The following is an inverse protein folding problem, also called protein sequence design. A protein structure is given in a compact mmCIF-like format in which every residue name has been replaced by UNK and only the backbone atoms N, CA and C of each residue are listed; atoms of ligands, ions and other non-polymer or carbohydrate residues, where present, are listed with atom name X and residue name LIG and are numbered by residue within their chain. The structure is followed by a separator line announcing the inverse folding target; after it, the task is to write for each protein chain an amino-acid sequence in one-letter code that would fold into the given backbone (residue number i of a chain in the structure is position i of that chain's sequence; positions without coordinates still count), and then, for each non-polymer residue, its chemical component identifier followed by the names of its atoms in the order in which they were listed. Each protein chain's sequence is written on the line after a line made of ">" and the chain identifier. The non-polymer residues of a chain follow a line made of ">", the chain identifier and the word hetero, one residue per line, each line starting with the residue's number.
data_IF_157160494131
#
_entry.id   IF_157160494131
#
_cell.length_a   1.000
_cell.length_b   1.000
_cell.length_c   1.000
_cell.angle_alpha   90.00
_cell.angle_beta   90.00
_cell.angle_gamma   90.00
#
_symmetry.space_group_name_H-M   'P 1'
#
loop_
_entity.id
_entity.type
_entity.pdbx_description
1 polymer ?
#
# COMPACT_ATOMS: atom_id res chain seq x y z
N UNK A 1 10.73 10.61 62.47
CA UNK A 1 11.52 9.90 61.38
C UNK A 1 12.00 9.37 60.99
N UNK A 2 12.65 8.32 60.07
CA UNK A 2 12.47 7.44 59.00
C UNK A 2 11.24 6.65 58.72
N UNK A 3 11.01 7.65 57.48
CA UNK A 3 11.51 6.66 56.11
C UNK A 3 10.32 5.46 55.86
N UNK A 4 9.59 5.72 55.00
CA UNK A 4 9.12 5.04 53.67
C UNK A 4 9.73 4.63 52.85
N UNK A 5 8.91 3.86 51.39
CA UNK A 5 9.87 3.07 50.84
C UNK A 5 10.22 1.50 50.86
N UNK A 6 9.50 0.75 49.65
CA UNK A 6 8.53 0.95 49.16
C UNK A 6 7.92 -0.67 48.42
N UNK A 7 7.12 -0.74 47.46
CA UNK A 7 6.39 -2.12 47.28
C UNK A 7 5.51 -1.46 45.73
N UNK A 8 6.64 -1.45 45.06
CA UNK A 8 6.05 -1.27 43.38
C UNK A 8 6.63 -2.47 42.91
N UNK A 9 5.31 -3.47 42.82
CA UNK A 9 5.58 -4.85 42.23
C UNK A 9 5.05 -4.42 40.81
N UNK A 10 5.63 -5.12 39.43
CA UNK A 10 5.85 -5.15 38.02
C UNK A 10 3.67 -5.58 38.05
N UNK A 11 3.23 -4.54 37.29
CA UNK A 11 1.99 -4.12 36.70
C UNK A 11 2.12 -5.14 35.23
N UNK A 12 2.25 -6.06 34.96
CA UNK A 12 2.29 -6.39 33.87
C UNK A 12 0.85 -6.49 33.07
N UNK A 13 0.69 -5.19 32.77
CA UNK A 13 -0.34 -4.97 31.53
C UNK A 13 -0.35 -5.84 30.56
N UNK A 14 -1.37 -6.74 30.04
CA UNK A 14 -1.37 -7.79 28.96
C UNK A 14 -2.67 -6.79 28.39
N UNK A 15 -2.11 -6.19 27.07
CA UNK A 15 -2.74 -5.50 26.14
C UNK A 15 -3.34 -6.96 25.43
N UNK A 16 -4.83 -7.29 25.75
CA UNK A 16 -5.81 -8.04 24.63
C UNK A 16 -5.96 -7.66 23.51
N UNK A 17 -5.14 -8.23 21.92
CA UNK A 17 -5.47 -8.00 20.92
C UNK A 17 -6.69 -8.88 20.45
N UNK A 18 -8.11 -8.16 21.07
CA UNK A 18 -9.09 -8.73 20.46
C UNK A 18 -9.39 -8.93 19.09
N UNK A 19 -9.31 -9.74 18.57
CA UNK A 19 -9.63 -10.68 16.91
C UNK A 19 -10.83 -10.17 17.16
N UNK A 20 -11.52 -9.34 16.54
CA UNK A 20 -13.14 -9.21 15.79
C UNK A 20 -13.70 -10.55 15.00
N UNK A 21 -13.61 -11.86 15.79
CA UNK A 21 -14.56 -12.60 14.95
C UNK A 21 -16.26 -12.56 14.94
N UNK A 22 -16.57 -11.80 13.67
CA UNK A 22 -17.84 -11.93 14.16
C UNK A 22 -18.88 -12.57 14.12
N UNK A 23 -20.25 -12.69 14.31
CA UNK A 23 -21.24 -13.37 15.24
C UNK A 23 -21.49 -14.44 14.23
N UNK A 24 -21.34 -16.27 14.84
CA UNK A 24 -21.94 -17.34 14.37
C UNK A 24 -23.09 -17.35 14.60
N UNK A 25 -24.37 -16.90 13.56
CA UNK A 25 -25.42 -17.51 13.82
C UNK A 25 -26.03 -18.58 13.65
N UNK A 26 -26.60 -19.48 14.20
CA UNK A 26 -27.01 -20.79 13.72
C UNK A 26 -28.30 -20.54 13.23
N UNK A 27 -28.55 -21.82 12.26
CA UNK A 27 -29.66 -21.77 11.04
C UNK A 27 -31.36 -21.97 11.06
N UNK A 28 -31.60 -20.73 10.43
CA UNK A 28 -33.08 -21.13 10.38
C UNK A 28 -33.77 -21.24 8.70
N UNK A 29 -34.33 -22.14 8.37
CA UNK A 29 -34.94 -22.84 7.11
C UNK A 29 -35.58 -22.08 6.97
N UNK A 30 -35.02 -21.48 5.18
CA UNK A 30 -35.88 -21.10 3.71
C UNK A 30 -35.00 -21.03 3.01
N UNK A 31 -35.24 -21.76 1.64
CA UNK A 31 -34.50 -22.17 0.38
C UNK A 31 -34.91 -20.62 -0.37
N UNK A 32 -34.19 -19.50 -0.11
CA UNK A 32 -33.64 -18.57 -0.99
C UNK A 32 -32.75 -18.93 -1.89
N UNK A 33 -32.85 -18.28 -3.46
CA UNK A 33 -31.48 -18.63 -4.13
C UNK A 33 -30.21 -18.12 -3.69
N UNK A 34 -29.42 -18.75 -3.08
CA UNK A 34 -27.83 -18.79 -3.76
C UNK A 34 -27.42 -17.42 -4.48
N UNK A 35 -27.62 -16.00 -4.35
CA UNK A 35 -26.67 -15.02 -4.95
C UNK A 35 -25.20 -15.92 -4.65
N UNK A 36 -24.51 -16.14 -5.74
CA UNK A 36 -23.25 -16.46 -5.77
C UNK A 36 -22.29 -15.01 -4.71
N UNK A 37 -22.24 -15.23 -3.55
CA UNK A 37 -21.01 -13.94 -2.98
C UNK A 37 -19.98 -14.16 -3.60
N UNK A 38 -20.00 -12.78 -4.22
CA UNK A 38 -18.95 -12.32 -5.59
C UNK A 38 -18.14 -12.10 -4.83
N UNK A 39 -17.12 -13.27 -5.02
CA UNK A 39 -15.50 -12.93 -5.13
C UNK A 39 -15.32 -11.53 -5.96
N UNK A 40 -15.19 -10.50 -4.84
CA UNK A 40 -14.21 -9.29 -6.13
C UNK A 40 -13.13 -10.33 -6.97
N UNK A 41 -13.14 -10.05 -8.26
CA UNK A 41 -12.21 -10.76 -9.04
C UNK A 41 -11.08 -10.58 -8.49
N UNK A 42 -10.69 -11.61 -8.12
CA UNK A 42 -8.81 -11.56 -7.68
C UNK A 42 -7.93 -10.85 -8.71
N UNK A 43 -7.66 -10.04 -8.89
CA UNK A 43 -6.47 -9.45 -10.02
C UNK A 43 -5.14 -10.07 -9.72
N UNK A 44 -5.54 -10.72 -10.62
CA UNK A 44 -4.21 -11.40 -10.76
C UNK A 44 -2.98 -10.53 -11.53
N UNK A 45 -1.45 -10.42 -10.82
CA UNK A 45 -0.11 -9.41 -11.38
C UNK A 45 -0.15 -10.10 -12.76
N UNK A 46 -0.66 -11.19 -13.29
CA UNK A 46 -0.56 -11.55 -14.85
C UNK A 46 -1.34 -10.66 -15.62
N UNK A 47 -2.70 -10.53 -15.13
CA UNK A 47 -3.56 -10.10 -16.24
C UNK A 47 -4.00 -8.27 -15.74
N UNK A 48 -2.91 -7.70 -14.81
CA UNK A 48 -2.30 -6.66 -14.71
C UNK A 48 -1.00 -6.39 -15.75
N UNK A 49 -0.11 -7.22 -15.74
CA UNK A 49 1.11 -6.85 -16.44
C UNK A 49 0.86 -7.16 -17.72
N UNK A 50 -0.09 -8.06 -18.31
CA UNK A 50 -0.46 -8.21 -20.08
C UNK A 50 -1.85 -6.70 -20.09
N UNK A 51 -2.04 -5.97 -19.15
CA UNK A 51 -2.70 -4.89 -19.10
C UNK A 51 -2.16 -3.66 -19.47
N UNK A 52 -0.92 -4.08 -18.89
CA UNK A 52 0.43 -2.95 -18.93
C UNK A 52 1.00 -2.90 -19.79
N UNK A 53 1.02 -4.00 -20.20
CA UNK A 53 2.30 -4.31 -22.08
C UNK A 53 1.24 -4.16 -23.24
N UNK A 54 0.00 -4.35 -22.78
CA UNK A 54 -0.50 -3.93 -24.19
C UNK A 54 -0.90 -2.54 -24.52
N UNK A 55 -1.07 -1.79 -23.29
CA UNK A 55 -1.54 -0.48 -22.80
C UNK A 55 0.28 0.28 -23.79
N UNK A 56 1.01 -0.45 -23.04
CA UNK A 56 2.48 0.04 -23.59
C UNK A 56 2.84 -0.07 -25.42
N UNK A 57 2.18 -1.25 -25.90
CA UNK A 57 2.28 -1.33 -26.89
C UNK A 57 1.51 -0.26 -27.88
N UNK A 58 0.42 0.06 -27.17
CA UNK A 58 -0.17 1.22 -28.17
C UNK A 58 0.35 2.86 -28.00
N UNK A 59 1.03 2.77 -27.55
CA UNK A 59 2.32 4.28 -26.56
C UNK A 59 0.85 4.78 -25.48
N UNK A 60 0.15 4.07 -25.26
CA UNK A 60 -0.09 5.20 -23.95
C UNK A 60 0.60 4.61 -22.53
N UNK A 61 1.72 5.69 -22.39
CA UNK A 61 2.32 5.61 -20.91
C UNK A 61 1.73 5.65 -19.95
N UNK A 62 0.58 6.34 -19.39
CA UNK A 62 -0.22 6.62 -18.63
C UNK A 62 -0.64 5.46 -17.90
N UNK A 63 -1.99 4.70 -18.99
CA UNK A 63 -2.17 3.43 -18.29
C UNK A 63 -1.05 2.52 -18.31
N UNK A 64 -0.28 3.04 -19.32
CA UNK A 64 1.07 1.20 -18.72
C UNK A 64 1.39 1.62 -17.45
N UNK A 65 2.04 2.32 -17.23
CA UNK A 65 2.77 2.91 -16.12
C UNK A 65 1.97 2.49 -14.61
N UNK A 66 0.15 3.06 -14.58
CA UNK A 66 -0.66 2.47 -13.71
C UNK A 66 -0.86 1.00 -13.52
N UNK A 67 -0.79 -0.19 -14.55
CA UNK A 67 -0.80 -1.11 -14.68
C UNK A 67 0.40 -1.52 -14.28
N UNK A 68 1.05 -1.59 -14.40
CA UNK A 68 2.90 -2.04 -13.74
C UNK A 68 3.00 -2.08 -13.10
N UNK A 69 2.48 -0.50 -11.97
CA UNK A 69 3.16 -0.47 -10.56
C UNK A 69 2.21 -1.61 -10.28
N UNK A 70 0.90 -1.09 -10.54
CA UNK A 70 -0.30 -2.30 -9.70
C UNK A 70 0.33 -4.06 -9.63
N UNK A 71 0.74 -4.10 -11.02
CA UNK A 71 1.43 -5.46 -11.01
C UNK A 71 2.43 -5.92 -9.94
N UNK A 72 3.31 -4.81 -10.02
CA UNK A 72 4.59 -4.62 -9.17
C UNK A 72 4.33 -4.72 -7.91
N UNK A 73 3.06 -4.15 -7.05
CA UNK A 73 2.50 -3.86 -5.71
C UNK A 73 2.38 -5.32 -5.31
N UNK A 74 1.87 -6.37 -6.22
CA UNK A 74 1.69 -7.51 -5.86
C UNK A 74 2.70 -8.84 -6.07
N UNK A 75 3.44 -8.51 -7.16
CA UNK A 75 4.66 -9.17 -7.02
C UNK A 75 5.71 -7.86 -7.30
N UNK A 76 6.54 -7.76 -6.54
CA UNK A 76 7.47 -6.70 -6.44
C UNK A 76 8.73 -7.47 -7.08
N UNK A 77 8.88 -8.83 -6.92
CA UNK A 77 10.31 -9.51 -7.59
C UNK A 77 9.97 -10.06 -9.27
N UNK A 78 8.93 -10.11 -9.67
CA UNK A 78 8.76 -10.46 -11.14
C UNK A 78 9.89 -9.05 -12.05
N UNK A 79 10.88 -9.66 -12.49
CA UNK A 79 11.81 -9.16 -13.39
C UNK A 79 11.25 -8.41 -14.46
N UNK A 80 9.94 -8.76 -15.50
CA UNK A 80 9.54 -8.50 -17.21
C UNK A 80 8.44 -7.33 -16.34
N UNK A 81 7.89 -7.64 -14.75
CA UNK A 81 7.43 -6.23 -14.41
C UNK A 81 8.17 -5.07 -14.36
N UNK A 82 9.29 -4.99 -14.01
CA UNK A 82 9.99 -4.35 -13.26
C UNK A 82 10.88 -3.71 -15.00
N UNK A 83 11.37 -4.77 -16.34
CA UNK A 83 11.50 -4.30 -16.96
C UNK A 83 10.68 -3.37 -17.96
N UNK A 84 9.68 -3.62 -17.64
CA UNK A 84 8.15 -3.04 -18.65
C UNK A 84 7.76 -2.31 -18.15
N UNK A 85 8.18 -1.91 -16.88
CA UNK A 85 7.69 -0.37 -15.90
C UNK A 85 9.03 0.27 -16.19
N UNK A 86 10.14 -0.06 -16.17
CA UNK A 86 11.49 1.07 -16.90
C UNK A 86 11.01 2.10 -18.01
N UNK A 87 10.62 0.63 -18.92
CA UNK A 87 10.31 0.95 -20.56
C UNK A 87 8.88 2.05 -20.56
N UNK A 88 8.61 1.82 -19.59
CA UNK A 88 7.02 2.38 -19.41
C UNK A 88 7.02 3.87 -19.30
N UNK A 89 7.89 4.04 -18.30
CA UNK A 89 8.39 5.54 -17.23
C UNK A 89 9.51 5.99 -18.74
N UNK A 90 10.52 5.18 -18.95
CA UNK A 90 11.34 6.25 -20.17
C UNK A 90 10.41 7.10 -21.61
N UNK A 91 9.28 5.86 -22.06
CA UNK A 91 8.55 6.65 -22.79
C UNK A 91 7.66 8.16 -21.75
N UNK A 92 6.86 7.77 -21.12
CA UNK A 92 6.52 9.23 -20.25
C UNK A 92 7.06 10.26 -20.13
N UNK A 93 8.09 9.58 -19.36
CA UNK A 93 9.69 10.98 -19.44
C UNK A 93 9.95 11.65 -21.18
N UNK A 94 9.98 10.58 -21.96
CA UNK A 94 10.32 11.68 -23.26
C UNK A 94 8.94 12.56 -24.10
N UNK A 95 8.34 12.08 -22.87
CA UNK A 95 6.62 12.84 -23.72
C UNK A 95 6.95 14.54 -23.00
N UNK A 96 7.44 14.29 -22.01
CA UNK A 96 7.18 15.52 -21.28
C UNK A 96 8.58 16.19 -21.55
N UNK A 97 9.38 16.03 -22.71
CA UNK A 97 10.53 17.34 -22.24
C UNK A 97 11.60 16.72 -21.01
N UNK A 98 12.76 17.43 -20.89
CA UNK A 98 13.78 17.29 -20.43
C UNK A 98 13.46 17.99 -19.02
N UNK A 99 12.51 17.92 -18.24
CA UNK A 99 12.74 18.39 -16.80
C UNK A 99 13.12 17.43 -16.00
N UNK A 100 14.45 17.35 -15.11
CA UNK A 100 15.33 16.90 -14.41
C UNK A 100 14.31 16.71 -13.15
N UNK A 101 13.61 15.54 -12.81
CA UNK A 101 12.74 15.51 -11.84
C UNK A 101 13.45 14.25 -10.99
N UNK A 102 13.24 14.01 -9.56
CA UNK A 102 14.45 13.38 -9.11
C UNK A 102 13.40 12.04 -9.06
N UNK A 103 14.25 11.38 -9.34
CA UNK A 103 13.15 9.55 -9.56
C UNK A 103 13.72 9.47 -7.67
N UNK A 104 12.19 8.78 -7.55
CA UNK A 104 12.48 8.49 -5.91
C UNK A 104 13.17 6.52 -6.39
N UNK A 105 14.68 6.81 -5.50
CA UNK A 105 15.34 5.39 -5.53
C UNK A 105 14.30 4.30 -5.41
N UNK A 106 14.81 3.34 -6.17
CA UNK A 106 14.08 1.96 -5.99
C UNK A 106 15.37 1.38 -4.42
N UNK A 107 14.69 1.14 -3.16
CA UNK A 107 15.98 0.58 -1.91
C UNK A 107 16.18 -0.84 -2.56
N UNK A 108 17.28 -0.80 -2.28
CA UNK A 108 17.85 -1.91 -2.69
C UNK A 108 17.31 -3.22 -1.67
N UNK A 109 16.42 -2.98 -0.72
CA UNK A 109 16.09 -3.87 0.35
C UNK A 109 15.25 -5.11 -0.31
N UNK A 110 15.14 -6.43 0.67
CA UNK A 110 14.36 -7.60 -0.06
C UNK A 110 13.25 -6.84 -0.37
N UNK A 111 12.68 -7.15 -1.54
CA UNK A 111 11.39 -6.41 -2.07
C UNK A 111 10.34 -7.90 -1.19
N UNK A 112 10.16 -6.99 -0.39
CA UNK A 112 8.73 -7.82 0.00
C UNK A 112 7.16 -7.89 -0.42
N UNK A 113 6.37 -7.92 -0.48
CA UNK A 113 4.86 -8.12 -0.70
C UNK A 113 4.26 -7.62 0.40
N UNK A 114 3.58 -6.66 0.10
CA UNK A 114 2.70 -6.12 1.51
C UNK A 114 2.26 -6.91 2.64
N UNK A 115 1.82 -8.28 1.67
CA UNK A 115 1.33 -9.70 2.47
C UNK A 115 2.29 -10.55 3.03
N UNK A 116 3.68 -10.47 2.01
CA UNK A 116 4.66 -10.85 3.09
C UNK A 116 5.52 -10.49 3.99
N UNK A 117 5.17 -8.79 4.31
CA UNK A 117 5.54 -8.39 5.22
C UNK A 117 5.13 -8.49 6.40
N UNK A 118 3.51 -8.32 6.64
CA UNK A 118 2.66 -8.95 7.28
C UNK A 118 2.69 -10.16 8.17
N UNK A 119 3.27 -11.04 7.13
CA UNK A 119 3.78 -12.68 7.78
C UNK A 119 4.70 -12.61 8.75
N UNK A 120 5.85 -12.09 8.02
CA UNK A 120 7.25 -11.67 8.59
C UNK A 120 7.22 -11.21 9.68
N UNK A 121 6.34 -10.30 9.85
CA UNK A 121 5.67 -9.60 11.22
C UNK A 121 5.43 -10.09 12.35
N UNK A 122 4.01 -10.87 11.64
CA UNK A 122 3.29 -11.97 12.90
C UNK A 122 4.45 -13.04 13.43
N UNK A 123 5.11 -13.96 12.32
CA UNK A 123 5.71 -14.59 12.44
C UNK A 123 7.06 -14.42 13.86
N UNK A 124 7.71 -13.07 13.47
CA UNK A 124 8.57 -12.97 14.32
C UNK A 124 7.90 -12.09 15.72
N UNK A 125 6.55 -11.98 15.60
CA UNK A 125 6.31 -11.89 17.28
C UNK A 125 5.46 -13.28 17.84
N UNK A 126 4.86 -13.75 16.96
CA UNK A 126 4.65 -15.49 17.53
C UNK A 126 5.64 -16.23 18.16
N UNK A 127 6.99 -16.17 17.36
CA UNK A 127 8.24 -16.64 17.61
C UNK A 127 8.95 -15.94 18.83
N UNK A 128 8.99 -14.74 19.13
CA UNK A 128 9.29 -14.11 20.91
C UNK A 128 8.03 -14.31 21.60
N UNK A 129 6.96 -14.63 21.35
CA UNK A 129 6.38 -15.00 21.90
C UNK A 129 6.15 -16.25 22.90
N UNK A 130 6.25 -16.96 22.11
CA UNK A 130 6.68 -18.80 22.35
C UNK A 130 7.87 -18.82 23.28
N UNK A 131 8.77 -18.66 22.27
CA UNK A 131 10.22 -18.32 22.94
C UNK A 131 9.74 -17.69 24.38
N UNK A 132 9.83 -16.42 24.71
CA UNK A 132 9.99 -15.68 25.96
C UNK A 132 9.22 -16.22 27.03
N UNK A 133 7.53 -16.99 26.29
CA UNK A 133 6.85 -17.04 27.42
C UNK A 133 7.04 -18.44 27.57
N UNK A 134 7.75 -19.59 27.13
CA UNK A 134 8.46 -21.20 27.44
C UNK A 134 8.64 -20.50 28.59
N UNK A 135 10.19 -19.90 28.11
CA UNK A 135 11.49 -19.45 29.09
C UNK A 135 10.83 -18.89 30.20
N UNK A 136 9.53 -18.31 30.44
CA UNK A 136 9.37 -17.82 31.30
C UNK A 136 8.59 -18.84 32.39
N UNK A 137 7.66 -19.52 31.76
CA UNK A 137 7.29 -21.18 32.43
C UNK A 137 8.19 -21.81 33.10
N UNK A 138 8.75 -22.28 32.22
CA UNK A 138 9.72 -23.29 32.71
C UNK A 138 11.40 -22.80 33.44
N UNK A 139 10.97 -21.50 33.86
CA UNK A 139 12.58 -20.63 34.75
C UNK A 139 13.36 -20.72 34.04
N UNK A 140 13.68 -20.81 32.69
CA UNK A 140 14.77 -21.31 31.84
C UNK A 140 15.58 -20.23 32.47
N UNK A 141 16.98 -20.54 31.40
CA UNK A 141 18.11 -19.68 31.26
C UNK A 141 17.61 -18.05 30.75
N UNK A 142 17.88 -16.85 31.77
CA UNK A 142 18.02 -15.41 31.59
C UNK A 142 17.73 -15.14 30.00
N UNK A 143 18.83 -15.42 29.51
CA UNK A 143 19.11 -15.54 27.79
C UNK A 143 17.98 -15.17 26.75
N UNK A 144 17.14 -17.10 27.24
CA UNK A 144 16.39 -17.20 26.19
C UNK A 144 14.98 -16.58 26.85
N UNK A 145 14.70 -15.67 28.12
CA UNK A 145 13.64 -14.82 28.25
C UNK A 145 13.90 -13.39 27.50
N UNK A 146 15.09 -12.80 27.69
CA UNK A 146 15.65 -11.81 27.09
C UNK A 146 15.74 -11.53 25.39
N UNK A 147 16.25 -12.99 24.96
CA UNK A 147 16.12 -13.13 23.19
C UNK A 147 14.32 -13.05 23.12
N UNK A 148 13.50 -14.02 23.30
CA UNK A 148 11.99 -13.91 23.10
C UNK A 148 11.33 -12.53 22.79
N UNK A 149 11.93 -12.19 23.84
CA UNK A 149 11.35 -10.55 24.33
C UNK A 149 11.58 -9.77 23.49
N UNK A 150 13.45 -9.47 22.96
CA UNK A 150 13.32 -8.90 21.86
C UNK A 150 13.33 -9.19 20.38
N UNK A 151 12.96 -10.32 20.11
CA UNK A 151 12.02 -11.05 18.77
C UNK A 151 10.73 -10.29 18.90
N UNK A 152 10.14 -10.75 20.03
CA UNK A 152 8.70 -9.95 19.96
C UNK A 152 8.50 -9.04 19.69
N UNK A 153 9.46 -7.79 20.53
CA UNK A 153 9.46 -6.68 20.76
C UNK A 153 9.79 -5.70 19.28
N UNK A 154 10.50 -6.35 18.11
CA UNK A 154 10.90 -6.57 17.04
C UNK A 154 9.59 -6.74 15.89
N UNK A 155 8.99 -7.99 16.60
CA UNK A 155 7.96 -8.41 15.57
C UNK A 155 6.47 -6.88 15.86
N UNK A 156 6.54 -6.47 16.92
CA UNK A 156 5.18 -5.69 17.07
C UNK A 156 6.16 -4.16 16.76
N UNK A 157 7.18 -3.78 16.75
CA UNK A 157 7.61 -2.73 15.45
C UNK A 157 7.56 -2.68 14.61
N UNK A 158 8.10 -4.11 14.29
CA UNK A 158 7.70 -4.14 12.55
C UNK A 158 5.92 -3.91 11.87
N UNK A 159 5.32 -4.55 12.93
CA UNK A 159 4.04 -4.72 12.68
C UNK A 159 3.62 -2.85 12.68
N UNK A 160 3.96 -1.80 13.78
CA UNK A 160 3.06 -0.53 13.96
C UNK A 160 4.23 0.10 12.70
N UNK A 161 5.05 -0.11 12.56
CA UNK A 161 5.65 0.68 11.27
C UNK A 161 4.12 0.42 9.54
N UNK A 162 4.46 -0.95 9.67
CA UNK A 162 3.62 -1.81 8.46
C UNK A 162 2.01 -0.60 8.32
N UNK A 163 1.84 -0.89 10.26
CA UNK A 163 0.22 -0.04 9.99
C UNK A 163 0.27 1.29 9.77
N UNK A 164 1.60 2.12 10.30
CA UNK A 164 1.83 3.59 9.77
C UNK A 164 2.01 3.52 7.94
N UNK A 165 2.28 3.16 7.85
CA UNK A 165 2.70 2.68 6.05
C UNK A 165 1.16 2.61 6.24
N UNK A 166 0.66 1.45 6.29
CA UNK A 166 -0.71 1.26 5.81
C UNK A 166 -1.54 2.21 6.02
N UNK A 167 -1.52 3.20 6.93
CA UNK A 167 -2.52 4.19 6.97
C UNK A 167 -1.99 5.42 6.22
N UNK A 168 -0.72 5.77 6.19
CA UNK A 168 -0.13 6.92 5.48
C UNK A 168 -1.17 6.39 3.64
N UNK A 169 -0.48 4.95 3.13
CA UNK A 169 -1.02 5.28 1.91
C UNK A 169 -2.20 4.89 1.84
N UNK A 170 -3.62 4.67 2.79
CA UNK A 170 -4.74 5.36 2.63
C UNK A 170 -5.15 6.40 2.80
N UNK A 171 -4.38 7.22 3.50
CA UNK A 171 -4.80 8.93 3.27
C UNK A 171 -4.31 10.00 1.92
N UNK A 172 -3.02 9.45 1.57
CA UNK A 172 -2.19 9.75 0.22
C UNK A 172 -2.17 8.54 -0.90
N UNK A 173 -3.24 8.29 -1.31
CA UNK A 173 -2.91 6.98 -2.57
C UNK A 173 -2.52 7.38 -3.53
N UNK A 174 -1.43 6.80 -3.98
CA UNK A 174 -0.55 6.60 -5.29
C UNK A 174 -1.30 6.06 -6.44
N UNK A 175 -1.06 7.54 -7.44
CA UNK A 175 -1.55 7.79 -8.74
C UNK A 175 -0.93 7.78 -9.54
N UNK A 176 -1.47 7.86 -11.05
CA UNK A 176 -0.99 8.03 -12.28
C UNK A 176 -1.75 8.84 -13.23
N UNK A 177 -0.97 9.84 -14.15
CA UNK A 177 -1.75 10.59 -14.60
C UNK A 177 -2.62 9.72 -15.92
N UNK A 178 -3.26 9.79 -16.21
CA UNK A 178 -3.75 8.79 -17.24
C UNK A 178 -4.11 9.39 -18.97
N UNK A 179 -4.31 10.55 -18.54
CA UNK A 179 -4.57 11.49 -19.98
C UNK A 179 -2.97 12.42 -20.02
N UNK A 180 -2.78 12.60 -21.67
CA UNK A 180 -2.15 13.44 -22.26
C UNK A 180 -1.62 14.28 -21.61
N UNK A 181 -2.01 15.16 -20.86
CA UNK A 181 -1.71 16.60 -19.89
C UNK A 181 -2.71 17.18 -19.24
N UNK A 182 -2.57 16.84 -17.64
CA UNK A 182 -2.91 16.73 -16.59
C UNK A 182 -2.68 18.24 -15.93
N UNK A 183 -3.79 19.39 -15.75
CA UNK A 183 -3.55 20.43 -15.35
C UNK A 183 -3.71 20.84 -14.29
N UNK A 184 -3.15 21.00 -13.01
CA UNK A 184 -2.72 21.05 -11.65
C UNK A 184 -2.76 22.83 -11.32
N UNK A 185 -4.18 23.01 -10.57
CA UNK A 185 -4.38 24.60 -10.37
C UNK A 185 -4.45 25.09 -9.01
N UNK A 186 -4.51 26.56 -8.63
CA UNK A 186 -5.24 26.43 -7.36
C UNK A 186 -6.78 25.73 -6.80
N UNK A 187 -6.92 25.55 -5.62
CA UNK A 187 -8.35 25.37 -5.65
C UNK A 187 -9.44 26.49 -6.66
N UNK A 188 -10.83 26.45 -6.97
CA UNK A 188 -11.69 27.46 -6.91
C UNK A 188 -11.72 28.67 -6.12
N UNK A 189 -11.23 28.56 -5.12
CA UNK A 189 -11.69 29.68 -4.13
C UNK A 189 -10.25 30.00 -3.72
N UNK A 190 -9.00 29.58 -4.19
CA UNK A 190 -7.72 30.37 -4.16
C UNK A 190 -7.45 31.07 -5.03
N UNK A 191 -6.08 32.37 -4.49
CA UNK A 191 -5.63 32.77 -6.14
C UNK A 191 -5.25 32.34 -7.03
N UNK A 192 -5.10 33.08 -8.29
CA UNK A 192 -4.98 32.27 -9.53
C UNK A 192 -3.45 32.41 -9.33
N UNK A 193 -3.37 31.13 -9.35
CA UNK A 193 -1.80 30.74 -9.75
C UNK A 193 -1.33 29.77 -11.16
N UNK A 194 -0.33 30.09 -11.96
CA UNK A 194 -0.37 29.54 -13.48
C UNK A 194 -0.57 28.12 -12.84
N UNK A 195 -0.92 27.16 -13.87
CA UNK A 195 -1.60 25.40 -13.54
C UNK A 195 -0.15 24.92 -13.92
N UNK A 196 0.04 23.86 -13.04
CA UNK A 196 1.43 23.14 -13.46
C UNK A 196 0.61 22.51 -14.29
N UNK A 197 1.61 21.30 -15.06
CA UNK A 197 1.20 20.77 -16.33
C UNK A 197 2.19 18.97 -15.79
N UNK A 198 1.11 18.35 -15.37
CA UNK A 198 1.72 16.82 -15.50
C UNK A 198 1.43 15.99 -16.60
N UNK A 199 1.96 15.76 -17.06
CA UNK A 199 2.09 14.69 -18.33
C UNK A 199 1.66 13.36 -17.80
N UNK A 200 1.31 12.58 -19.09
CA UNK A 200 1.02 11.03 -18.90
C UNK A 200 1.99 10.02 -18.38
N UNK A 201 1.66 8.98 -17.32
CA UNK A 201 2.58 8.22 -16.80
C UNK A 201 3.09 9.00 -15.73
N UNK A 202 2.93 10.18 -15.24
CA UNK A 202 3.62 11.09 -13.87
C UNK A 202 3.05 10.31 -12.77
N UNK A 203 3.72 9.73 -11.72
CA UNK A 203 3.31 9.07 -10.52
C UNK A 203 3.19 10.31 -9.28
N UNK A 204 2.27 10.20 -8.64
CA UNK A 204 1.50 11.52 -7.87
C UNK A 204 1.14 10.57 -6.64
N UNK A 205 1.15 11.21 -5.61
CA UNK A 205 0.10 11.13 -4.52
C UNK A 205 -1.27 12.21 -3.99
N UNK A 206 -2.58 11.42 -4.14
CA UNK A 206 -3.62 12.07 -4.06
C UNK A 206 -3.68 12.62 -2.14
N UNK A 207 -4.17 13.72 -2.58
CA UNK A 207 -4.77 14.23 -0.68
C UNK A 207 -5.94 14.33 -0.93
N UNK A 208 -6.45 15.28 -0.42
CA UNK A 208 -7.60 15.86 -0.03
C UNK A 208 -8.90 15.63 -1.67
N UNK A 209 -9.99 15.79 -0.98
CA UNK A 209 -10.71 15.67 -1.67
C UNK A 209 -12.01 16.26 -1.62
N UNK A 210 -12.23 17.83 -2.90
CA UNK A 210 -13.26 18.43 -2.82
C UNK A 210 -14.17 18.60 -4.25
N UNK A 211 -15.29 17.94 -4.06
CA UNK A 211 -16.05 17.74 -4.88
C UNK A 211 -15.45 16.86 -6.42
N UNK A 212 -15.26 17.34 -7.28
CA UNK A 212 -14.48 16.65 -8.34
C UNK A 212 -13.34 16.32 -8.28
N UNK A 213 -13.25 17.54 -7.99
CA UNK A 213 -11.04 18.35 -7.44
C UNK A 213 -10.57 16.35 -6.47
N UNK A 214 -9.12 16.57 -6.63
CA UNK A 214 -8.13 16.21 -5.88
C UNK A 214 -7.24 16.71 -5.65
N UNK A 215 -7.00 17.10 -4.74
CA UNK A 215 -5.24 17.86 -4.13
C UNK A 215 -4.03 16.63 -4.65
N UNK A 216 -3.14 17.59 -5.59
CA UNK A 216 -2.00 16.43 -5.95
C UNK A 216 -0.84 17.04 -4.92
N UNK A 217 0.03 15.81 -4.98
CA UNK A 217 0.85 16.04 -4.20
C UNK A 217 2.37 15.17 -4.92
N UNK A 218 3.67 15.88 -4.83
CA UNK A 218 4.56 15.46 -5.56
C UNK A 218 5.56 15.47 -4.29
N UNK A 219 6.64 14.56 -4.07
CA UNK A 219 7.62 14.69 -3.12
C UNK A 219 6.73 15.31 -1.89
N UNK A 220 6.00 14.66 -1.34
CA UNK A 220 5.46 14.71 -0.07
C UNK A 220 4.73 16.61 0.01
N UNK A 221 4.47 17.27 -0.92
CA UNK A 221 4.46 18.74 -0.93
C UNK A 221 3.45 18.87 -1.93
N UNK A 222 1.67 19.35 -1.09
CA UNK A 222 0.94 19.89 -2.11
C UNK A 222 1.63 21.11 -3.13
N UNK A 223 0.45 20.73 -4.21
CA UNK A 223 1.28 21.36 -5.31
C UNK A 223 0.03 22.44 -6.31
N UNK A 224 -1.03 21.54 -5.93
CA UNK A 224 -2.63 21.97 -6.13
C UNK A 224 -3.33 20.98 -6.09
N UNK A 225 -4.52 21.19 -7.16
CA UNK A 225 -5.55 20.33 -6.99
C UNK A 225 -6.06 20.37 -8.27
N UNK A 226 -6.38 19.06 -9.15
CA UNK A 226 -6.56 18.71 -10.43
C UNK A 226 -7.88 17.79 -10.34
N UNK A 227 -8.77 17.35 -11.19
CA UNK A 227 -9.79 16.40 -12.15
C UNK A 227 -9.48 15.07 -11.77
N UNK A 228 -10.30 14.35 -10.89
CA UNK A 228 -10.11 13.49 -10.89
C UNK A 228 -9.96 11.87 -12.08
N UNK A 229 -10.98 12.55 -12.66
CA UNK A 229 -11.32 12.23 -14.30
C UNK A 229 -9.78 11.56 -15.04
N UNK A 230 -9.05 12.21 -14.60
CA UNK A 230 -7.68 12.55 -15.41
C UNK A 230 -6.72 11.59 -14.93
N UNK A 231 -6.82 10.95 -13.34
CA UNK A 231 -5.82 10.22 -12.26
C UNK A 231 -6.59 8.55 -12.43
N UNK A 232 -5.72 7.60 -12.42
CA UNK A 232 -5.83 6.36 -11.72
C UNK A 232 -4.99 5.94 -10.78
N UNK A 233 -6.04 5.63 -9.91
CA UNK A 233 -5.47 5.05 -8.36
C UNK A 233 -4.60 3.71 -8.71
N UNK A 234 -3.45 3.53 -7.98
CA UNK A 234 -2.94 2.45 -8.52
C UNK A 234 -3.53 1.31 -8.00
N UNK A 235 -4.14 1.57 -6.46
CA UNK A 235 -4.65 0.11 -5.78
C UNK A 235 -6.13 -0.13 -6.83
N UNK A 236 -6.54 0.75 -7.56
CA UNK A 236 -8.09 0.77 -8.09
C UNK A 236 -7.77 0.31 -9.72
N UNK A 237 -6.08 -0.26 -10.54
CA UNK A 237 -5.85 -0.18 -11.48
C UNK A 237 -6.61 -1.50 -12.01
N UNK A 238 -7.30 -2.12 -11.39
CA UNK A 238 -7.75 -3.82 -11.85
C UNK A 238 -9.18 -3.60 -12.04
N UNK A 239 -9.79 -2.07 -11.71
CA UNK A 239 -11.20 -1.64 -11.84
C UNK A 239 -11.02 -1.56 -13.82
N UNK A 240 -9.81 -0.67 -13.99
CA UNK A 240 -9.81 0.04 -15.50
C UNK A 240 -9.18 -2.01 -16.78
N UNK A 241 -9.31 -2.67 -16.16
CA UNK A 241 -8.79 -3.49 -16.57
C UNK A 241 -10.07 -4.25 -17.60
N UNK A 242 -9.78 -4.20 -18.87
CA UNK A 242 -11.00 -4.66 -19.65
C UNK A 242 -11.41 -6.22 -19.18
N UNK A 243 -12.51 -6.37 -18.83
CA UNK A 243 -12.60 -8.13 -18.70
C UNK A 243 -12.22 -8.91 -19.79
N UNK A 244 -11.61 -9.73 -19.31
CA UNK A 244 -10.57 -10.85 -20.57
C UNK A 244 -11.74 -11.80 -21.00
N UNK A 245 -11.92 -11.64 -22.54
CA UNK A 245 -12.55 -12.12 -23.33
C UNK A 245 -12.42 -13.33 -23.36
N UNK A 246 -12.52 -14.46 -22.78
CA UNK A 246 -12.84 -15.48 -22.69
C UNK A 246 -12.64 -15.98 -24.05
N UNK A 247 -11.43 -16.70 -24.74
CA UNK A 247 -11.61 -17.45 -25.40
C UNK A 247 -11.80 -19.11 -25.79
#
# INVERSE_FOLDING_TARGET
>A
MKQAWGALGPAIAIALVTVVAGPASAPNGGREPRAEVGREPRVDAAALFNAGTDALSRGDPGRSVAFLLAAQRIDPRAQDVRANLAIARARAEATQGSGERERTPQSPGIALSTGEAWWVAALLALAGALTGGLAALRRARRGLFVGGTVVLALGVLASGWLLLRAREERRHPEAVVVVPVLEVGPAPDEQPRSPYLLGAGEEVRLGRTRGGLVEIRVSGNAIGWARRSGLWRVADAARYTPPSVSR
#
